data_IF_243712226792
#
_entry.id   IF_243712226792
#
_cell.length_a   1.000
_cell.length_b   1.000
_cell.length_c   1.000
_cell.angle_alpha   90.00
_cell.angle_beta   90.00
_cell.angle_gamma   90.00
#
_symmetry.space_group_name_H-M   'P 1'
#
loop_
_entity.id
_entity.type
_entity.pdbx_description
1 polymer ?
#
# COMPACT_ATOMS: atom_id res chain seq x y z
N UNK A 1 -2.45 -5.64 13.81
CA UNK A 1 -2.08 -7.11 14.20
C UNK A 1 -0.71 -7.59 14.62
N UNK A 2 0.47 -6.86 13.28
CA UNK A 2 1.89 -7.58 14.10
C UNK A 2 2.50 -6.65 15.13
N UNK A 3 2.02 -5.51 15.21
CA UNK A 3 2.20 -4.28 16.53
C UNK A 3 2.01 -4.96 17.92
N UNK A 4 0.23 -5.69 18.19
CA UNK A 4 -0.06 -6.22 18.89
C UNK A 4 0.45 -7.32 19.47
N UNK A 5 1.32 -7.95 18.62
CA UNK A 5 2.13 -9.87 18.91
C UNK A 5 3.48 -9.14 19.44
N UNK A 6 4.16 -8.31 18.44
CA UNK A 6 5.27 -7.57 19.12
C UNK A 6 5.20 -6.97 20.87
N UNK A 7 4.33 -6.50 20.79
CA UNK A 7 4.29 -6.14 22.04
C UNK A 7 3.25 -7.03 23.11
N UNK A 8 3.66 -8.08 22.70
CA UNK A 8 2.93 -9.63 23.65
C UNK A 8 1.82 -8.92 23.97
N UNK A 9 0.54 -9.03 23.66
CA UNK A 9 -0.54 -8.48 23.40
C UNK A 9 -1.28 -9.76 22.60
N UNK A 10 -2.03 -10.73 23.50
CA UNK A 10 -2.77 -12.10 22.43
C UNK A 10 -3.91 -11.78 21.44
N UNK A 11 -3.55 -12.15 20.55
CA UNK A 11 -5.19 -11.69 19.81
C UNK A 11 -5.70 -13.12 19.67
N UNK A 12 -7.12 -13.06 20.12
CA UNK A 12 -8.44 -13.97 19.82
C UNK A 12 -8.85 -13.94 18.61
N UNK A 13 -9.42 -15.00 18.18
CA UNK A 13 -10.19 -14.77 16.85
C UNK A 13 -11.27 -13.94 17.21
N UNK A 14 -11.89 -13.64 18.08
CA UNK A 14 -13.19 -12.49 18.02
C UNK A 14 -12.44 -11.23 17.61
N UNK A 15 -11.31 -10.73 18.35
CA UNK A 15 -10.62 -9.61 18.49
C UNK A 15 -9.97 -9.25 16.95
N UNK A 16 -9.83 -10.17 16.03
CA UNK A 16 -9.35 -9.91 14.38
C UNK A 16 -10.85 -9.85 14.33
N UNK A 17 -11.14 -10.52 14.18
CA UNK A 17 -13.28 -10.31 13.47
C UNK A 17 -13.46 -8.59 13.82
N UNK A 18 -13.10 -8.86 15.45
CA UNK A 18 -13.32 -6.80 16.21
C UNK A 18 -12.80 -5.87 14.77
N UNK A 19 -11.43 -6.14 15.04
CA UNK A 19 -10.22 -5.29 13.96
C UNK A 19 -11.20 -5.45 12.34
N UNK A 20 -10.93 -6.22 11.88
CA UNK A 20 -11.70 -6.38 10.50
C UNK A 20 -12.70 -5.63 9.81
N UNK A 21 -13.86 -6.07 11.15
CA UNK A 21 -15.24 -5.13 11.23
C UNK A 21 -15.04 -3.38 11.36
N UNK A 22 -14.34 -2.93 12.57
CA UNK A 22 -13.79 -2.14 12.46
C UNK A 22 -13.49 -1.06 11.72
N UNK A 23 -12.62 -1.90 10.68
CA UNK A 23 -11.69 -1.12 9.37
C UNK A 23 -12.68 -0.81 8.31
N UNK A 24 -13.50 -2.39 7.87
CA UNK A 24 -14.58 -2.42 7.14
C UNK A 24 -15.36 -1.08 7.21
N UNK A 25 -15.82 -0.96 8.68
CA UNK A 25 -16.51 0.46 8.79
C UNK A 25 -16.12 1.68 8.44
N UNK A 26 -14.65 2.09 9.17
CA UNK A 26 -13.89 2.94 8.66
C UNK A 26 -13.54 3.53 7.45
N UNK A 27 -13.55 2.72 6.17
CA UNK A 27 -13.27 3.02 5.32
C UNK A 27 -14.58 2.48 4.13
N UNK A 28 -15.47 2.15 4.44
CA UNK A 28 -16.59 2.16 3.70
C UNK A 28 -17.37 3.18 4.01
N UNK A 29 -17.36 3.80 5.20
CA UNK A 29 -17.89 4.57 5.81
C UNK A 29 -19.58 4.58 5.86
N UNK A 30 -19.97 5.91 6.77
CA UNK A 30 -21.24 5.96 7.55
C UNK A 30 -22.56 5.55 6.33
N UNK A 31 -22.24 5.78 5.01
CA UNK A 31 -23.30 6.07 3.99
C UNK A 31 -23.60 4.16 3.08
N UNK A 32 -22.47 3.39 3.58
CA UNK A 32 -22.85 1.91 3.54
C UNK A 32 -23.07 1.06 4.75
N UNK A 33 -24.08 0.45 4.82
CA UNK A 33 -24.41 -0.72 5.18
C UNK A 33 -23.39 -1.41 5.36
N UNK A 34 -22.61 -2.11 6.52
CA UNK A 34 -21.39 -2.85 6.42
C UNK A 34 -22.49 -4.02 7.61
N UNK A 35 -22.33 -5.58 6.49
CA UNK A 35 -23.02 -6.63 7.26
C UNK A 35 -22.09 -7.17 8.56
N UNK A 36 -22.05 -7.33 9.60
CA UNK A 36 -21.31 -8.17 10.81
C UNK A 36 -20.50 -9.45 10.12
N UNK A 37 -21.05 -10.43 9.36
CA UNK A 37 -20.80 -11.23 8.84
C UNK A 37 -19.21 -11.03 8.23
N UNK A 38 -19.23 -9.66 7.26
CA UNK A 38 -17.27 -9.30 6.69
C UNK A 38 -16.53 -9.46 7.66
N UNK A 39 -16.99 -9.08 9.16
CA UNK A 39 -15.52 -8.98 10.01
C UNK A 39 -15.04 -10.92 10.23
N UNK A 40 -15.63 -12.17 9.91
CA UNK A 40 -14.87 -13.04 9.80
C UNK A 40 -14.35 -13.48 8.05
N UNK A 41 -13.99 -12.64 7.46
CA UNK A 41 -13.40 -12.70 6.15
C UNK A 41 -11.82 -12.64 6.27
N UNK A 42 -11.21 -12.51 7.27
CA UNK A 42 -9.43 -12.24 7.64
C UNK A 42 -9.74 -14.04 7.09
N UNK A 43 -10.60 -14.41 7.73
CA UNK A 43 -10.42 -16.25 8.58
C UNK A 43 -10.19 -16.87 7.05
N UNK A 44 -10.58 -16.46 5.62
CA UNK A 44 -10.39 -17.36 4.57
C UNK A 44 -9.13 -16.76 3.31
N UNK A 45 -9.02 -15.87 4.11
CA UNK A 45 -7.55 -14.88 3.04
C UNK A 45 -6.29 -15.92 3.11
N UNK A 46 -5.80 -16.30 2.99
CA UNK A 46 -4.67 -17.15 3.00
C UNK A 46 -3.49 -16.05 2.64
N UNK A 47 -3.49 -15.33 2.25
CA UNK A 47 -2.18 -14.11 2.19
C UNK A 47 -2.18 -13.74 3.76
N UNK A 48 -3.02 -13.26 4.54
CA UNK A 48 -2.98 -13.20 6.06
C UNK A 48 -2.24 -14.38 7.04
N UNK A 49 -2.43 -15.34 6.53
CA UNK A 49 -1.30 -16.25 7.19
C UNK A 49 0.12 -16.39 6.78
N UNK A 50 0.56 -15.46 6.22
CA UNK A 50 1.80 -14.82 5.58
C UNK A 50 2.59 -13.54 5.99
N UNK A 51 3.14 -13.69 6.83
CA UNK A 51 3.94 -12.50 7.17
C UNK A 51 4.20 -11.47 6.62
N UNK A 52 4.01 -10.69 6.88
CA UNK A 52 4.40 -9.03 6.44
C UNK A 52 4.07 -9.22 4.46
N UNK A 53 2.98 -10.58 4.30
CA UNK A 53 2.67 -10.67 2.92
C UNK A 53 1.51 -9.61 2.38
N UNK A 54 0.82 -9.06 2.62
CA UNK A 54 -0.57 -8.49 2.60
C UNK A 54 0.20 -6.90 1.85
N UNK A 55 0.71 -6.15 2.82
CA UNK A 55 1.19 -4.68 2.74
C UNK A 55 2.25 -4.73 1.71
N UNK A 56 2.81 -5.57 1.04
CA UNK A 56 3.46 -5.71 -0.16
C UNK A 56 2.48 -5.10 -1.45
N UNK A 57 1.40 -5.13 -1.50
CA UNK A 57 0.57 -4.39 -2.38
C UNK A 57 0.75 -2.94 -2.33
N UNK A 58 0.36 -2.88 -0.64
CA UNK A 58 0.60 -0.91 -0.76
C UNK A 58 1.80 -0.25 -1.05
N UNK A 59 2.83 -1.21 -0.65
CA UNK A 59 4.49 -0.32 -1.19
C UNK A 59 4.63 -0.77 -2.18
N UNK A 60 4.17 -1.75 -3.42
CA UNK A 60 4.48 -1.76 -4.77
C UNK A 60 3.70 -0.80 -5.39
N UNK A 61 2.57 -0.49 -5.04
CA UNK A 61 1.58 0.56 -6.06
C UNK A 61 2.27 1.98 -5.23
N UNK A 62 2.79 2.34 -3.91
CA UNK A 62 3.31 3.62 -3.81
C UNK A 62 4.59 3.72 -4.85
N UNK A 63 4.87 2.49 -4.75
CA UNK A 63 6.64 2.60 -5.60
C UNK A 63 6.52 3.22 -6.54
N UNK A 64 5.09 2.32 -7.52
CA UNK A 64 5.12 2.41 -9.22
C UNK A 64 4.58 3.92 -9.18
N UNK A 65 3.37 4.76 -8.19
CA UNK A 65 2.74 5.49 -8.12
C UNK A 65 4.23 6.69 -7.82
N UNK A 66 4.95 6.91 -7.55
CA UNK A 66 6.24 7.66 -7.26
C UNK A 66 7.76 7.21 -8.57
N UNK A 67 7.74 6.79 -9.19
CA UNK A 67 8.19 6.13 -10.87
C UNK A 67 7.76 7.22 -11.64
N UNK A 68 5.85 6.87 -11.66
CA UNK A 68 5.22 7.46 -12.49
C UNK A 68 5.35 8.75 -12.08
N UNK A 69 5.32 9.59 -11.37
CA UNK A 69 5.42 10.96 -10.78
C UNK A 69 6.34 11.23 -11.48
N UNK A 70 7.21 10.52 -11.35
CA UNK A 70 8.69 11.38 -11.90
C UNK A 70 8.95 11.03 -13.10
N UNK A 71 8.93 10.31 -14.15
CA UNK A 71 8.55 10.26 -15.16
C UNK A 71 7.63 11.28 -15.59
N UNK A 72 6.64 11.96 -15.27
CA UNK A 72 5.99 12.57 -16.05
C UNK A 72 6.46 13.93 -15.38
N UNK A 73 7.31 14.27 -14.31
CA UNK A 73 7.31 15.07 -13.82
C UNK A 73 9.21 16.16 -14.13
N UNK A 74 10.35 14.62 -14.85
CA UNK A 74 11.38 15.11 -14.56
C UNK A 74 11.49 14.70 -16.22
N UNK A 75 10.58 13.67 -17.29
CA UNK A 75 11.00 13.34 -18.27
C UNK A 75 12.11 12.17 -18.58
N UNK A 76 12.76 12.60 -19.43
CA UNK A 76 13.78 11.91 -19.90
C UNK A 76 15.22 11.11 -18.57
N UNK A 77 15.14 11.96 -17.93
CA UNK A 77 16.02 11.37 -17.13
C UNK A 77 15.58 10.44 -16.16
N UNK A 78 14.52 11.08 -15.51
CA UNK A 78 13.58 9.72 -14.92
C UNK A 78 12.99 8.37 -15.79
N UNK A 79 12.93 8.65 -17.08
CA UNK A 79 12.83 7.73 -18.14
C UNK A 79 13.63 6.41 -17.87
N UNK A 80 15.37 7.08 -18.17
CA UNK A 80 16.66 6.66 -18.38
C UNK A 80 16.91 5.90 -16.71
N UNK A 81 16.28 5.92 -15.37
CA UNK A 81 17.00 5.56 -14.48
C UNK A 81 15.60 4.47 -14.20
N UNK A 82 14.45 4.34 -14.47
CA UNK A 82 13.45 3.55 -14.65
C UNK A 82 13.52 2.34 -15.45
N UNK A 83 14.44 2.33 -16.75
CA UNK A 83 14.65 1.56 -17.58
C UNK A 83 15.51 1.07 -17.34
N UNK A 84 17.04 1.64 -16.48
CA UNK A 84 17.86 0.88 -15.95
C UNK A 84 17.59 -0.28 -14.81
N UNK A 85 16.93 0.41 -13.67
CA UNK A 85 15.62 -0.34 -13.07
C UNK A 85 15.07 -1.49 -13.35
N UNK A 86 14.76 -1.72 -14.88
CA UNK A 86 13.96 -3.04 -15.67
C UNK A 86 15.01 -3.45 -16.22
N UNK A 87 15.89 -2.94 -16.52
CA UNK A 87 17.24 -3.87 -17.11
C UNK A 87 18.09 -4.66 -15.92
N UNK A 88 17.83 -3.94 -14.78
CA UNK A 88 18.59 -4.89 -13.08
C UNK A 88 18.17 -6.27 -12.96
N UNK A 89 17.10 -6.27 -13.14
CA UNK A 89 16.46 -7.89 -13.00
C UNK A 89 16.55 -8.04 -11.77
N UNK A 90 16.87 -8.86 -11.04
CA UNK A 90 17.21 -9.68 -9.72
C UNK A 90 18.94 -8.97 -9.11
N UNK A 91 19.41 -8.42 -9.75
CA UNK A 91 21.34 -8.15 -9.67
C UNK A 91 21.34 -7.30 -7.96
N UNK A 92 20.74 -7.20 -7.25
CA UNK A 92 20.63 -6.36 -6.23
C UNK A 92 19.46 -6.47 -5.93
N UNK A 93 19.29 -5.87 -4.07
CA UNK A 93 18.11 -6.51 -3.35
C UNK A 93 17.28 -5.04 -3.67
N UNK A 94 16.10 -5.78 -3.76
CA UNK A 94 15.03 -5.02 -3.91
C UNK A 94 15.16 -2.60 -3.74
N UNK A 95 15.23 -2.69 -2.96
CA UNK A 95 15.15 -1.25 -2.06
C UNK A 95 16.15 -0.37 -2.62
N UNK A 96 17.22 -1.38 -3.21
CA UNK A 96 18.76 -0.73 -3.86
C UNK A 96 18.42 -0.53 -5.42
N UNK A 97 17.42 -1.17 -5.85
CA UNK A 97 17.13 -1.30 -7.13
C UNK A 97 16.17 -0.13 -7.38
N UNK A 98 15.32 0.44 -6.28
CA UNK A 98 14.00 1.21 -6.17
C UNK A 98 15.22 2.44 -6.01
N UNK A 99 15.95 2.41 -4.80
CA UNK A 99 16.86 3.77 -4.61
C UNK A 99 17.35 4.44 -6.47
N UNK A 100 17.97 3.52 -6.80
CA UNK A 100 18.89 3.58 -8.07
C UNK A 100 17.79 4.50 -8.78
N UNK A 101 16.64 3.98 -8.96
CA UNK A 101 15.41 4.47 -9.83
C UNK A 101 14.96 5.67 -9.35
N UNK A 102 14.95 6.09 -8.43
CA UNK A 102 14.69 7.52 -7.47
C UNK A 102 14.01 7.23 -6.34
N UNK A 103 13.56 6.17 -6.16
CA UNK A 103 12.45 5.72 -4.92
C UNK A 103 12.95 5.06 -3.51
N UNK A 104 12.94 5.87 -2.48
CA UNK A 104 13.08 4.74 -1.42
C UNK A 104 12.43 4.83 -0.11
N UNK A 105 11.67 3.68 -0.45
CA UNK A 105 10.78 3.20 0.58
C UNK A 105 10.97 2.80 1.92
N UNK A 106 12.16 3.33 2.45
CA UNK A 106 11.99 3.50 3.75
C UNK A 106 11.87 4.80 4.30
N UNK A 107 11.88 5.84 3.13
CA UNK A 107 11.04 7.47 3.60
C UNK A 107 9.75 7.28 3.33
N UNK A 108 8.87 7.93 4.25
CA UNK A 108 7.34 8.31 4.11
C UNK A 108 7.26 9.04 2.68
N UNK A 109 7.86 9.65 2.12
CA UNK A 109 7.34 10.33 0.72
C UNK A 109 7.31 9.62 -0.14
N UNK A 110 7.98 8.44 -0.27
CA UNK A 110 7.06 7.56 -1.32
C UNK A 110 5.44 7.27 -1.11
N UNK A 111 5.11 7.22 0.37
CA UNK A 111 4.05 6.62 0.43
C UNK A 111 2.97 7.87 0.24
N UNK A 112 3.90 8.87 1.08
CA UNK A 112 2.80 10.07 1.16
C UNK A 112 2.92 10.89 -0.14
N UNK A 113 3.82 10.90 -1.19
CA UNK A 113 3.14 11.05 -2.20
C UNK A 113 2.22 9.99 -2.96
N UNK A 114 2.18 8.72 -3.13
CA UNK A 114 0.93 8.03 -3.97
C UNK A 114 -0.18 8.02 -3.42
N UNK A 115 -0.53 8.57 -1.56
CA UNK A 115 -1.55 9.54 -1.40
C UNK A 115 -2.39 10.85 -1.75
N UNK A 116 -1.14 11.66 -2.19
CA UNK A 116 -1.05 12.92 -2.53
C UNK A 116 -2.26 12.48 -3.72
N UNK A 117 -1.43 11.50 -4.97
CA UNK A 117 -2.23 11.20 -5.94
C UNK A 117 -3.48 10.67 -5.75
N UNK A 118 -3.65 9.77 -4.88
CA UNK A 118 -4.45 9.59 -4.67
C UNK A 118 -5.76 10.64 -4.61
N UNK A 119 -5.84 11.22 -3.77
CA UNK A 119 -6.43 12.53 -3.07
C UNK A 119 -6.93 13.72 -4.63
N UNK A 120 -5.76 13.91 -5.09
CA UNK A 120 -6.19 14.78 -6.52
C UNK A 120 -7.13 13.66 -7.05
N UNK A 121 -7.05 12.78 -7.60
CA UNK A 121 -7.97 11.96 -8.72
C UNK A 121 -9.22 12.22 -7.99
N UNK A 122 -9.14 12.18 -7.01
CA UNK A 122 -10.96 11.83 -5.70
C UNK A 122 -11.31 13.40 -6.40
N UNK A 123 -10.45 14.45 -5.59
CA UNK A 123 -11.02 15.84 -5.92
C UNK A 123 -10.99 16.09 -7.45
N UNK A 124 -11.02 15.40 -8.30
CA UNK A 124 -11.11 15.24 -9.75
C UNK A 124 -12.06 14.84 -10.18
N UNK A 125 -12.81 13.86 -9.84
CA UNK A 125 -13.87 12.38 -9.82
C UNK A 125 -14.89 13.39 -9.56
N UNK A 126 -14.55 14.08 -8.30
CA UNK A 126 -15.51 15.03 -7.82
C UNK A 126 -16.38 16.63 -8.76
N UNK A 127 -15.08 16.94 -9.31
CA UNK A 127 -15.51 18.17 -10.61
C UNK A 127 -15.57 17.63 -11.69
N UNK A 128 -16.11 16.40 -11.83
CA UNK A 128 -16.73 15.60 -13.32
C UNK A 128 -18.07 15.36 -12.61
N UNK A 129 -18.44 15.22 -11.58
CA UNK A 129 -20.02 14.24 -11.29
C UNK A 129 -20.83 15.57 -10.74
#
# INVERSE_FOLDING_TARGET
>A
THERVENKDPLTAKEFTDIYYNLNEKYYGKSCDVDKQIGLEWARIPHFYSNFYVYKYATGFSAASALSQQILTEGEAAVQRYIGFLKSGGSDYPLNQLRAAGVDMEKKESVDQALSVFSDLVDKLEEEL
#
